data_IF_426242723300
#
_entry.id   IF_426242723300
#
_cell.length_a   1.000
_cell.length_b   1.000
_cell.length_c   1.000
_cell.angle_alpha   90.00
_cell.angle_beta   90.00
_cell.angle_gamma   90.00
#
_symmetry.space_group_name_H-M   'P 1'
#
loop_
_entity.id
_entity.type
_entity.pdbx_description
1 polymer ?
#
# COMPACT_ATOMS: atom_id res chain seq x y z
N UNK A 1 -2.21 40.44 24.25
CA UNK A 1 -2.09 39.16 23.96
C UNK A 1 -2.94 38.04 23.86
N UNK A 2 -4.50 37.92 23.41
CA UNK A 2 -5.01 36.87 23.58
C UNK A 2 -5.21 35.20 23.37
N UNK A 3 -5.24 34.55 24.08
CA UNK A 3 -4.07 33.17 23.97
C UNK A 3 -5.42 32.46 23.14
N UNK A 4 -4.84 31.81 22.18
CA UNK A 4 -5.50 30.93 20.93
C UNK A 4 -5.70 29.33 22.06
N UNK A 5 -6.58 29.49 21.90
CA UNK A 5 -7.54 27.82 22.41
C UNK A 5 -7.27 27.48 21.45
N UNK A 6 -6.06 26.42 21.66
CA UNK A 6 -6.12 25.12 20.60
C UNK A 6 -6.79 24.06 21.53
N UNK A 7 -7.47 23.25 20.84
CA UNK A 7 -8.51 22.44 21.39
C UNK A 7 -7.13 21.42 21.55
N UNK A 8 -7.13 20.34 22.07
CA UNK A 8 -6.26 19.47 22.65
C UNK A 8 -6.76 18.26 21.11
N UNK A 9 -5.91 17.90 20.35
CA UNK A 9 -6.05 16.65 19.20
C UNK A 9 -6.79 15.90 20.31
N UNK A 10 -6.44 15.34 21.17
CA UNK A 10 -6.91 14.18 21.89
C UNK A 10 -8.16 14.27 22.23
N UNK A 11 -9.06 14.78 21.46
CA UNK A 11 -10.85 15.13 21.59
C UNK A 11 -10.89 14.57 19.95
N UNK A 12 -10.33 14.49 19.14
CA UNK A 12 -10.85 13.85 17.53
C UNK A 12 -11.13 12.36 17.55
N UNK A 13 -10.83 11.49 18.41
CA UNK A 13 -11.03 10.38 18.72
C UNK A 13 -12.70 9.89 19.07
N UNK A 14 -12.81 11.12 19.84
CA UNK A 14 -14.29 10.95 20.19
C UNK A 14 -15.50 11.39 19.31
N UNK A 15 -14.96 12.16 17.81
CA UNK A 15 -15.99 12.40 17.10
C UNK A 15 -16.15 11.14 16.18
N UNK A 16 -14.99 10.17 15.84
CA UNK A 16 -15.02 8.36 15.63
C UNK A 16 -16.01 8.01 16.10
N UNK A 17 -16.12 7.93 16.97
CA UNK A 17 -17.28 7.26 18.49
C UNK A 17 -18.60 7.81 18.09
N UNK A 18 -18.44 8.89 18.01
CA UNK A 18 -20.20 9.65 18.18
C UNK A 18 -20.50 9.81 17.15
N UNK A 19 -20.08 9.44 15.68
CA UNK A 19 -21.25 8.74 14.36
C UNK A 19 -21.33 7.60 14.52
N UNK A 20 -20.68 6.91 15.28
CA UNK A 20 -21.04 5.47 15.40
C UNK A 20 -22.75 5.08 16.18
N UNK A 21 -23.82 6.12 16.78
CA UNK A 21 -24.42 6.11 17.55
C UNK A 21 -25.53 6.43 17.35
N UNK A 22 -25.42 7.14 16.07
CA UNK A 22 -26.58 7.93 15.06
C UNK A 22 -26.83 6.59 13.87
N UNK A 23 -27.18 5.43 13.87
CA UNK A 23 -27.41 4.71 13.22
C UNK A 23 -28.31 3.42 13.80
N UNK A 24 -29.55 3.59 14.37
CA UNK A 24 -30.18 2.85 14.80
C UNK A 24 -31.35 2.42 13.64
N UNK A 25 -31.83 0.99 13.71
CA UNK A 25 -32.76 0.78 12.79
C UNK A 25 -34.17 0.85 12.72
N UNK A 26 -34.94 1.50 12.43
CA UNK A 26 -36.47 1.12 12.08
C UNK A 26 -36.85 0.08 11.53
N UNK A 27 -37.56 -0.58 12.29
CA UNK A 27 -38.25 -1.66 11.73
C UNK A 27 -39.40 -1.69 10.84
N UNK A 28 -39.75 -2.64 10.01
CA UNK A 28 -41.05 -2.94 9.12
C UNK A 28 -40.95 -2.97 7.96
N UNK A 29 -41.20 -3.75 7.34
CA UNK A 29 -42.28 -4.17 6.13
C UNK A 29 -41.63 -5.25 5.11
N UNK A 30 -42.13 -6.50 5.66
CA UNK A 30 -41.95 -7.88 5.30
C UNK A 30 -43.46 -8.51 4.26
N UNK A 31 -44.27 -7.54 4.00
CA UNK A 31 -45.20 -7.72 3.14
C UNK A 31 -44.87 -7.13 2.06
N UNK A 32 -44.21 -6.08 1.75
CA UNK A 32 -43.85 -5.65 0.10
C UNK A 32 -42.76 -6.38 -0.61
N UNK A 33 -42.34 -7.68 -0.26
CA UNK A 33 -41.10 -8.26 -0.80
C UNK A 33 -41.25 -9.15 -1.62
N UNK A 34 -42.66 -9.90 -1.41
CA UNK A 34 -42.92 -10.76 -2.17
C UNK A 34 -43.43 -10.20 -3.82
N UNK A 35 -44.37 -8.93 -3.57
CA UNK A 35 -44.69 -8.32 -5.13
C UNK A 35 -43.59 -7.81 -5.69
N UNK A 36 -42.09 -7.35 -5.12
CA UNK A 36 -40.54 -7.06 -5.87
C UNK A 36 -40.39 -8.07 -6.74
N UNK A 37 -40.56 -9.40 -5.92
CA UNK A 37 -39.71 -10.23 -6.66
C UNK A 37 -40.16 -11.10 -7.92
N UNK A 38 -41.64 -11.43 -8.37
CA UNK A 38 -42.17 -12.05 -9.55
C UNK A 38 -41.67 -10.61 -10.08
N UNK A 39 -41.31 -9.12 -10.39
CA UNK A 39 -40.78 -8.59 -11.71
C UNK A 39 -39.41 -9.09 -11.95
N UNK A 40 -38.36 -8.93 -11.42
CA UNK A 40 -36.90 -9.14 -11.09
C UNK A 40 -36.58 -11.00 -11.79
N UNK A 41 -37.59 -11.98 -11.64
CA UNK A 41 -37.24 -13.23 -12.50
C UNK A 41 -37.28 -13.22 -13.56
N UNK A 42 -37.96 -12.13 -14.38
CA UNK A 42 -38.00 -11.68 -16.26
C UNK A 42 -37.00 -10.85 -16.84
N UNK A 43 -36.42 -9.87 -15.72
CA UNK A 43 -35.41 -9.08 -16.23
C UNK A 43 -33.96 -9.87 -16.47
N UNK A 44 -33.55 -11.14 -15.04
CA UNK A 44 -32.55 -11.59 -14.87
C UNK A 44 -32.32 -12.86 -15.83
N UNK A 45 -33.23 -13.58 -16.76
CA UNK A 45 -33.26 -14.15 -17.74
C UNK A 45 -33.44 -13.58 -18.88
N UNK A 46 -33.06 -12.43 -19.11
CA UNK A 46 -33.28 -11.67 -20.50
C UNK A 46 -31.51 -11.15 -20.71
N UNK A 47 -31.07 -10.84 -19.45
CA UNK A 47 -29.23 -9.88 -19.35
C UNK A 47 -28.57 -11.26 -19.57
N UNK A 48 -29.48 -12.36 -18.89
CA UNK A 48 -28.21 -13.58 -18.59
C UNK A 48 -27.87 -14.57 -20.12
N UNK A 49 -28.99 -14.42 -20.64
CA UNK A 49 -29.14 -14.71 -21.98
C UNK A 49 -28.01 -14.22 -23.07
N UNK A 50 -28.18 -12.59 -23.07
CA UNK A 50 -27.33 -11.85 -23.80
C UNK A 50 -25.62 -12.15 -23.38
N UNK A 51 -25.58 -12.11 -22.05
CA UNK A 51 -24.12 -12.72 -22.01
C UNK A 51 -23.82 -13.60 -21.58
N UNK A 52 -24.54 -14.88 -21.44
CA UNK A 52 -23.77 -16.28 -21.85
C UNK A 52 -24.07 -16.32 -23.73
N UNK A 53 -24.17 -16.00 -24.51
CA UNK A 53 -23.83 -15.54 -26.19
C UNK A 53 -23.18 -14.82 -26.21
N UNK A 54 -22.58 -13.54 -25.94
CA UNK A 54 -21.16 -13.38 -26.23
C UNK A 54 -19.78 -13.83 -26.46
N UNK A 55 -19.58 -14.00 -27.47
CA UNK A 55 -18.15 -15.17 -28.09
C UNK A 55 -17.31 -14.18 -27.13
N UNK A 56 -16.11 -14.56 -26.53
CA UNK A 56 -14.88 -13.92 -25.69
C UNK A 56 -14.56 -13.14 -26.61
N UNK A 57 -14.31 -12.50 -26.83
CA UNK A 57 -13.61 -10.94 -27.58
C UNK A 57 -12.24 -11.64 -26.95
N UNK A 58 -11.76 -11.51 -28.24
CA UNK A 58 -9.97 -11.65 -28.54
C UNK A 58 -9.25 -10.98 -27.53
N UNK A 59 -9.35 -9.55 -27.25
CA UNK A 59 -8.96 -8.30 -26.50
C UNK A 59 -9.95 -7.82 -26.06
N UNK A 60 -9.68 -7.00 -24.86
CA UNK A 60 -10.60 -5.75 -24.35
C UNK A 60 -9.79 -4.89 -23.82
N UNK A 61 -10.35 -3.84 -24.39
CA UNK A 61 -9.45 -2.32 -24.09
C UNK A 61 -10.17 -1.16 -23.14
N UNK A 62 -9.65 -1.27 -21.40
CA UNK A 62 -9.99 -0.55 -20.24
C UNK A 62 -9.51 0.76 -20.32
N UNK A 63 -9.69 1.97 -20.05
CA UNK A 63 -9.21 2.62 -19.99
C UNK A 63 -9.54 3.90 -18.35
N UNK A 64 -9.03 4.58 -18.36
CA UNK A 64 -9.23 5.88 -17.50
C UNK A 64 -8.31 6.97 -17.57
N UNK A 65 -9.19 8.11 -16.99
CA UNK A 65 -8.70 9.69 -17.26
C UNK A 65 -8.81 9.91 -15.60
N UNK A 66 -8.08 10.75 -14.85
CA UNK A 66 -8.10 11.23 -13.55
C UNK A 66 -7.65 12.50 -13.68
N UNK A 67 -8.23 13.57 -12.47
CA UNK A 67 -7.83 14.73 -12.32
C UNK A 67 -7.99 14.55 -10.62
N UNK A 68 -6.79 15.08 -10.14
CA UNK A 68 -6.41 15.03 -8.67
C UNK A 68 -6.10 16.45 -8.30
N UNK A 69 -6.82 16.77 -7.22
CA UNK A 69 -6.23 18.05 -6.36
C UNK A 69 -5.76 17.73 -5.12
N UNK A 70 -4.91 18.30 -4.44
CA UNK A 70 -4.58 18.17 -2.90
C UNK A 70 -4.38 19.55 -2.92
N UNK A 71 -5.04 20.12 -1.77
CA UNK A 71 -4.84 21.37 -0.55
C UNK A 71 -3.82 20.96 0.44
N UNK A 72 -2.52 21.18 0.91
CA UNK A 72 -1.95 21.19 2.15
C UNK A 72 -1.81 22.62 2.65
N UNK A 73 -2.72 22.27 3.76
CA UNK A 73 -2.97 24.00 4.30
C UNK A 73 -2.15 24.12 5.53
N UNK A 74 -1.44 23.14 6.06
CA UNK A 74 -0.52 23.22 7.28
C UNK A 74 0.68 22.86 6.87
N UNK A 75 1.02 23.19 5.41
CA UNK A 75 2.35 22.98 5.27
C UNK A 75 3.43 23.59 5.68
N UNK A 76 4.52 23.97 5.97
CA UNK A 76 5.31 24.69 6.84
C UNK A 76 6.88 24.62 5.60
N UNK A 77 6.67 25.74 4.44
CA UNK A 77 7.60 25.72 3.96
C UNK A 77 8.70 26.03 4.20
N UNK A 78 10.30 25.91 3.29
CA UNK A 78 11.32 26.24 3.84
C UNK A 78 12.36 26.43 2.57
N UNK A 79 13.12 27.83 2.44
CA UNK A 79 13.45 28.45 1.42
C UNK A 79 14.66 28.09 1.58
N UNK A 80 15.28 27.32 2.42
CA UNK A 80 16.76 26.59 2.57
C UNK A 80 16.87 25.34 1.54
N UNK A 81 15.59 24.32 1.53
CA UNK A 81 15.93 23.36 0.87
C UNK A 81 14.67 23.50 -0.44
N UNK A 82 14.32 24.34 -0.75
CA UNK A 82 13.40 24.63 -1.58
C UNK A 82 12.22 23.09 -1.48
N UNK A 83 11.23 24.07 -0.72
CA UNK A 83 10.23 23.25 -0.22
C UNK A 83 8.97 23.98 0.27
N UNK A 84 8.25 24.39 -1.10
CA UNK A 84 7.19 24.86 -1.47
C UNK A 84 5.90 24.28 -1.64
N UNK A 85 4.61 23.49 -0.74
CA UNK A 85 3.60 23.18 -0.97
C UNK A 85 2.47 23.34 0.01
N UNK A 86 2.94 24.78 0.36
CA UNK A 86 1.77 25.35 1.16
C UNK A 86 0.80 25.69 0.12
N UNK A 87 -0.69 25.00 0.23
CA UNK A 87 -1.85 25.59 -1.15
C UNK A 87 -1.93 24.33 -1.69
N UNK A 88 -1.68 24.73 -3.34
CA UNK A 88 -2.41 23.73 -3.89
C UNK A 88 -1.05 22.83 -4.22
N UNK A 89 -1.14 21.38 -3.41
CA UNK A 89 0.45 21.09 -3.44
C UNK A 89 0.28 19.57 -4.94
N UNK A 90 -0.91 19.57 -5.13
CA UNK A 90 -1.36 18.21 -6.52
C UNK A 90 -2.50 18.89 -7.00
N UNK A 91 -1.76 19.25 -8.29
CA UNK A 91 -2.90 19.18 -9.72
C UNK A 91 -2.60 18.20 -10.17
N UNK A 92 -3.10 16.71 -10.53
CA UNK A 92 -2.19 15.89 -10.99
C UNK A 92 -3.13 15.74 -12.36
N UNK A 93 -3.24 15.04 -13.67
CA UNK A 93 -4.01 14.32 -14.75
C UNK A 93 -3.38 13.24 -15.01
N UNK A 94 -3.76 12.47 -14.77
CA UNK A 94 -3.30 10.89 -15.20
C UNK A 94 -4.31 10.18 -16.05
N UNK A 95 -3.66 9.39 -17.25
CA UNK A 95 -4.41 8.50 -17.65
C UNK A 95 -3.52 7.19 -17.52
N UNK A 96 -4.74 6.22 -17.57
CA UNK A 96 -4.34 4.63 -17.07
C UNK A 96 -5.47 3.79 -18.36
N UNK A 97 -4.42 2.86 -18.90
CA UNK A 97 -4.68 1.88 -19.69
C UNK A 97 -4.24 0.56 -19.88
N UNK A 98 -5.53 -0.08 -20.17
CA UNK A 98 -5.05 -2.08 -19.91
C UNK A 98 -5.75 -2.32 -21.07
N UNK A 99 -4.97 -3.28 -21.98
CA UNK A 99 -5.06 -4.26 -22.92
C UNK A 99 -5.49 -5.36 -22.00
N UNK A 100 -6.09 -6.08 -22.62
CA UNK A 100 -6.42 -7.79 -21.95
C UNK A 100 -6.40 -8.21 -23.43
N UNK A 101 -6.01 -9.85 -23.29
CA UNK A 101 -5.58 -10.19 -24.35
C UNK A 101 -6.45 -11.89 -24.34
N UNK A 102 -7.05 -12.57 -24.72
CA UNK A 102 -7.46 -13.56 -24.45
C UNK A 102 -7.12 -14.75 -25.31
N UNK A 103 -5.74 -15.59 -25.37
CA UNK A 103 -5.22 -16.11 -26.13
C UNK A 103 -5.65 -17.71 -26.45
N UNK A 104 -5.60 -18.09 -27.68
CA UNK A 104 -5.66 -19.77 -27.90
C UNK A 104 -4.99 -20.70 -26.78
N UNK A 105 -5.65 -21.75 -26.14
CA UNK A 105 -6.06 -22.89 -24.95
C UNK A 105 -5.70 -21.81 -23.89
N UNK A 106 -6.36 -21.13 -23.61
CA UNK A 106 -6.70 -20.29 -22.47
C UNK A 106 -5.48 -19.40 -21.84
N UNK A 107 -4.83 -19.57 -22.89
CA UNK A 107 -3.68 -18.36 -22.13
C UNK A 107 -4.03 -16.92 -22.42
N UNK A 108 -3.97 -16.08 -21.33
CA UNK A 108 -4.19 -14.58 -21.38
C UNK A 108 -2.62 -14.05 -20.83
N UNK A 109 -2.93 -12.79 -21.41
CA UNK A 109 -1.71 -11.58 -21.35
C UNK A 109 -2.44 -10.88 -21.24
N UNK A 110 -2.04 -9.85 -20.54
CA UNK A 110 -2.09 -8.01 -20.23
C UNK A 110 -0.89 -6.98 -20.71
N UNK A 111 -1.34 -6.13 -20.69
CA UNK A 111 -0.51 -4.78 -21.04
C UNK A 111 -0.69 -3.47 -20.21
N UNK A 112 -0.33 -3.42 -19.21
CA UNK A 112 -1.45 -2.06 -18.27
C UNK A 112 -0.21 -1.21 -18.35
N UNK A 113 -0.56 0.19 -18.04
CA UNK A 113 0.14 1.60 -18.32
C UNK A 113 -0.65 2.89 -17.60
N UNK A 114 0.64 3.78 -17.22
CA UNK A 114 0.02 4.48 -16.56
C UNK A 114 0.73 6.16 -16.84
N UNK A 115 0.01 6.96 -17.33
CA UNK A 115 1.06 8.07 -17.20
C UNK A 115 0.70 9.77 -16.56
N UNK A 116 1.13 10.11 -15.98
CA UNK A 116 -0.04 11.28 -15.19
C UNK A 116 1.90 12.52 -15.47
N UNK A 117 1.00 13.86 -15.82
CA UNK A 117 1.46 15.49 -15.16
C UNK A 117 1.07 15.98 -14.45
N UNK A 118 2.11 16.51 -13.15
CA UNK A 118 1.35 17.12 -11.95
C UNK A 118 1.19 18.59 -12.87
N UNK A 119 0.60 19.74 -12.34
CA UNK A 119 0.64 21.18 -13.13
C UNK A 119 0.98 21.69 -11.80
N UNK A 120 0.57 21.72 -10.67
CA UNK A 120 0.94 22.32 -9.27
C UNK A 120 2.40 22.98 -8.98
N UNK A 121 3.44 22.24 -9.88
CA UNK A 121 4.67 22.73 -10.44
C UNK A 121 5.07 23.77 -10.76
N UNK A 122 4.31 23.31 -11.97
CA UNK A 122 3.99 24.59 -12.66
C UNK A 122 3.84 25.90 -12.36
N UNK A 123 2.68 26.07 -11.40
CA UNK A 123 1.79 26.95 -10.71
C UNK A 123 2.20 27.43 -9.83
N UNK A 124 3.30 26.69 -9.12
CA UNK A 124 4.02 27.38 -7.99
C UNK A 124 5.37 27.63 -8.37
N UNK A 125 5.47 27.98 -9.79
CA UNK A 125 6.67 28.16 -9.87
C UNK A 125 8.02 27.43 -9.36
N UNK A 126 8.15 26.38 -10.69
CA UNK A 126 9.21 25.38 -11.08
C UNK A 126 10.73 25.56 -10.39
N UNK A 127 11.01 26.73 -9.72
CA UNK A 127 12.34 27.18 -9.01
C UNK A 127 12.38 27.11 -7.55
N UNK A 128 11.12 26.96 -7.16
CA UNK A 128 10.59 26.72 -5.85
C UNK A 128 10.71 25.00 -5.15
N UNK A 129 11.13 24.50 -6.23
CA UNK A 129 11.27 23.24 -5.94
C UNK A 129 12.85 22.30 -6.26
N UNK A 130 13.10 21.43 -5.47
CA UNK A 130 14.69 20.75 -5.73
C UNK A 130 14.92 20.10 -7.30
N UNK A 131 15.72 20.15 -7.57
CA UNK A 131 15.78 19.11 -8.65
C UNK A 131 15.42 17.59 -8.62
N UNK A 132 15.55 16.62 -7.71
CA UNK A 132 15.24 15.74 -7.51
C UNK A 132 13.94 15.46 -7.04
N UNK A 133 12.98 16.17 -6.51
CA UNK A 133 11.65 16.82 -6.34
C UNK A 133 10.66 16.43 -7.19
N UNK A 134 11.17 17.09 -8.68
CA UNK A 134 10.96 17.89 -9.69
C UNK A 134 10.78 16.83 -10.78
N UNK A 135 11.96 15.34 -10.71
CA UNK A 135 12.31 14.28 -11.39
C UNK A 135 11.60 13.23 -11.23
N UNK A 136 10.82 13.17 -9.51
CA UNK A 136 10.17 12.14 -8.89
C UNK A 136 8.66 12.46 -9.58
N UNK A 137 8.53 13.94 -9.56
CA UNK A 137 6.54 14.16 -8.89
C UNK A 137 6.09 15.24 -10.49
N UNK A 138 6.82 15.45 -11.09
CA UNK A 138 6.35 16.15 -12.07
C UNK A 138 5.32 15.55 -12.88
N UNK A 139 5.95 14.15 -13.85
CA UNK A 139 6.04 13.67 -14.68
C UNK A 139 6.30 11.81 -14.58
N UNK A 140 5.81 11.03 -15.29
CA UNK A 140 5.72 9.89 -15.05
C UNK A 140 5.31 9.18 -16.13
N UNK A 141 5.81 8.22 -16.88
CA UNK A 141 4.78 7.24 -17.79
C UNK A 141 5.79 5.13 -17.70
N UNK A 142 4.97 4.94 -17.06
CA UNK A 142 5.14 3.69 -16.59
C UNK A 142 4.20 2.40 -17.37
N UNK A 143 4.94 1.43 -17.53
CA UNK A 143 4.24 0.19 -17.36
C UNK A 143 4.12 -0.40 -16.00
N UNK A 144 2.69 -0.80 -16.06
CA UNK A 144 2.47 -1.36 -14.80
C UNK A 144 2.77 -2.84 -15.00
N UNK A 145 1.44 -3.42 -15.28
CA UNK A 145 1.42 -4.77 -15.39
C UNK A 145 1.65 -5.20 -16.58
N UNK A 146 2.47 -5.95 -17.34
CA UNK A 146 3.29 -6.62 -18.56
C UNK A 146 3.23 -8.52 -18.46
N UNK A 147 2.60 -9.11 -18.30
CA UNK A 147 2.10 -10.58 -18.33
C UNK A 147 1.69 -11.91 -19.38
N UNK A 148 2.44 -12.51 -19.63
CA UNK A 148 1.65 -13.54 -20.14
C UNK A 148 1.14 -15.25 -18.64
N UNK A 149 -0.22 -15.39 -18.84
CA UNK A 149 -0.33 -16.52 -17.82
C UNK A 149 -1.05 -17.55 -18.52
N UNK A 150 -1.03 -19.10 -18.46
CA UNK A 150 -1.86 -20.19 -19.23
C UNK A 150 -1.68 -21.14 -18.52
N UNK A 151 -1.94 -22.60 -18.29
CA UNK A 151 -1.57 -23.40 -17.56
C UNK A 151 -0.64 -24.58 -18.61
N UNK A 152 0.46 -24.99 -18.54
CA UNK A 152 1.44 -25.55 -18.59
C UNK A 152 0.52 -27.45 -18.82
N UNK A 153 0.53 -27.94 -17.64
CA UNK A 153 -0.40 -28.92 -17.28
C UNK A 153 -1.71 -29.26 -16.44
N UNK A 154 -2.29 -29.58 -16.85
CA UNK A 154 -3.91 -29.71 -15.77
C UNK A 154 -4.16 -28.66 -14.41
N UNK A 155 -2.85 -29.49 -13.72
CA UNK A 155 -2.60 -28.92 -12.53
C UNK A 155 -1.37 -27.87 -12.20
N UNK A 156 -0.91 -27.17 -13.37
CA UNK A 156 0.53 -26.57 -13.49
C UNK A 156 -0.10 -25.20 -14.04
N UNK A 157 -0.10 -24.05 -13.62
CA UNK A 157 0.21 -22.86 -13.73
C UNK A 157 1.06 -22.06 -13.89
N UNK A 158 1.62 -21.22 -15.09
CA UNK A 158 2.68 -20.06 -15.37
C UNK A 158 1.53 -19.13 -15.42
N UNK A 159 2.61 -18.08 -14.84
CA UNK A 159 2.50 -16.65 -15.32
C UNK A 159 4.14 -15.86 -15.22
N UNK A 160 3.89 -15.21 -16.57
CA UNK A 160 5.35 -14.50 -16.38
C UNK A 160 5.11 -13.26 -17.08
N UNK A 161 6.66 -12.07 -16.14
CA UNK A 161 6.07 -10.86 -16.73
C UNK A 161 6.29 -9.72 -15.21
N UNK A 162 6.14 -8.43 -15.73
CA UNK A 162 5.46 -7.38 -14.95
C UNK A 162 4.40 -7.70 -13.74
N UNK A 163 4.35 -8.25 -13.19
CA UNK A 163 3.26 -8.54 -12.21
C UNK A 163 3.23 -8.20 -10.32
N UNK A 164 1.89 -7.82 -9.84
CA UNK A 164 1.74 -7.73 -8.60
C UNK A 164 1.48 -9.26 -7.75
N UNK A 165 2.50 -9.84 -6.91
CA UNK A 165 1.65 -10.50 -6.25
C UNK A 165 1.51 -10.17 -4.46
N UNK A 166 0.36 -10.43 -4.32
CA UNK A 166 -0.04 -9.91 -2.57
C UNK A 166 0.09 -11.27 -2.37
N UNK A 167 0.99 -11.68 -0.92
CA UNK A 167 0.92 -12.28 -0.13
C UNK A 167 0.39 -12.17 1.51
N UNK A 168 0.27 -10.75 2.03
CA UNK A 168 -0.08 -11.14 3.00
C UNK A 168 -1.87 -11.28 3.11
N UNK A 169 -2.33 -11.15 4.62
CA UNK A 169 -3.69 -11.38 4.90
C UNK A 169 -4.34 -9.64 4.98
N UNK A 170 -3.62 -9.15 5.55
CA UNK A 170 -3.36 -7.55 6.27
C UNK A 170 -3.88 -6.81 5.02
N UNK A 171 -4.54 -5.98 5.41
CA UNK A 171 -5.32 -4.48 4.18
C UNK A 171 -4.34 -3.52 4.93
N UNK A 172 -3.86 -3.42 5.74
CA UNK A 172 -3.07 -2.03 6.00
C UNK A 172 -1.64 -2.37 6.60
N UNK A 173 -1.32 -3.66 7.24
CA UNK A 173 -0.11 -3.61 7.52
C UNK A 173 0.68 -4.83 6.94
N UNK A 174 1.56 -5.11 6.63
CA UNK A 174 2.73 -5.50 5.77
C UNK A 174 3.49 -6.36 6.24
N UNK A 175 3.26 -7.40 6.71
CA UNK A 175 4.29 -8.42 7.73
C UNK A 175 4.74 -9.38 6.61
N UNK A 176 4.36 -10.13 5.61
CA UNK A 176 4.54 -11.52 4.52
C UNK A 176 4.24 -10.91 3.38
N UNK A 177 3.49 -9.84 3.01
CA UNK A 177 3.37 -9.21 1.93
C UNK A 177 4.75 -8.36 1.57
N UNK A 178 5.91 -9.38 0.92
CA UNK A 178 7.55 -8.53 0.65
C UNK A 178 7.98 -8.86 -0.63
N UNK A 179 7.03 -9.20 -1.50
CA UNK A 179 7.69 -9.48 -2.83
C UNK A 179 7.51 -8.24 -4.11
N UNK A 180 6.61 -7.21 -4.13
CA UNK A 180 6.50 -5.92 -4.33
C UNK A 180 6.85 -4.64 -3.43
N UNK A 181 7.72 -4.15 -3.89
CA UNK A 181 7.95 -2.96 -3.25
C UNK A 181 6.69 -1.75 -3.11
N UNK A 182 6.85 -0.55 -2.40
CA UNK A 182 6.17 0.50 -2.61
C UNK A 182 6.28 1.53 -2.87
N UNK A 183 5.69 2.38 -3.71
CA UNK A 183 5.40 3.72 -3.85
C UNK A 183 5.20 4.80 -2.77
N UNK A 184 5.99 4.81 -1.55
CA UNK A 184 5.82 5.83 -0.73
C UNK A 184 5.91 7.02 -0.76
N UNK A 185 5.71 7.41 -1.78
CA UNK A 185 6.44 8.96 -2.27
C UNK A 185 5.10 10.05 -1.50
N UNK A 186 3.91 9.12 -1.57
CA UNK A 186 2.29 10.34 -1.27
C UNK A 186 2.06 9.25 0.09
N UNK A 187 2.44 9.26 1.55
CA UNK A 187 2.18 7.81 2.55
C UNK A 187 0.83 8.98 3.11
N UNK A 188 -0.45 7.71 2.86
CA UNK A 188 -1.76 7.85 3.41
C UNK A 188 -2.59 8.91 2.44
N UNK A 189 -2.37 8.89 1.61
CA UNK A 189 -3.17 9.67 -0.13
C UNK A 189 -3.56 8.72 -0.88
N UNK A 190 -2.94 7.32 -0.89
CA UNK A 190 -3.72 6.24 -1.85
C UNK A 190 -3.39 4.89 -0.75
N UNK A 191 -3.92 4.45 -0.88
CA UNK A 191 -4.84 2.78 -0.16
C UNK A 191 -3.84 1.83 -0.37
N UNK A 192 -3.16 0.88 0.88
CA UNK A 192 -2.14 -0.05 0.23
C UNK A 192 -1.68 -0.98 -0.46
N UNK A 193 -3.27 -1.26 -1.04
CA UNK A 193 -3.31 -1.74 -2.24
C UNK A 193 -2.79 -1.66 -3.78
N UNK A 194 -2.83 0.04 -3.68
CA UNK A 194 -2.45 0.63 -4.94
C UNK A 194 -1.03 1.26 -4.90
N UNK A 195 -0.40 0.90 -3.80
CA UNK A 195 1.03 1.51 -3.71
C UNK A 195 2.00 0.09 -4.11
N UNK A 196 1.19 -0.72 -3.96
CA UNK A 196 2.41 -1.85 -4.75
C UNK A 196 2.65 -1.76 -6.08
N UNK A 197 4.16 -1.60 -6.33
CA UNK A 197 5.02 -1.29 -7.37
C UNK A 197 5.27 -3.07 -8.16
N UNK A 198 4.77 -3.10 -9.54
CA UNK A 198 4.95 -4.72 -9.81
C UNK A 198 6.69 -4.51 -10.36
N UNK A 199 6.87 -6.28 -10.23
CA UNK A 199 8.11 -6.24 -10.79
C UNK A 199 8.17 -7.55 -11.71
N UNK A 200 9.03 -7.91 -12.62
CA UNK A 200 9.12 -9.03 -13.53
C UNK A 200 9.35 -10.44 -12.79
N UNK A 201 8.96 -11.09 -12.66
CA UNK A 201 8.86 -12.72 -11.99
C UNK A 201 8.47 -13.50 -12.43
N UNK A 202 8.69 -14.54 -12.47
CA UNK A 202 8.46 -15.78 -12.99
C UNK A 202 7.46 -16.39 -12.14
N UNK A 203 6.00 -17.07 -12.10
CA UNK A 203 5.47 -17.72 -10.70
C UNK A 203 4.83 -19.25 -11.23
N UNK A 204 5.12 -20.38 -10.77
CA UNK A 204 4.52 -21.32 -10.95
C UNK A 204 3.76 -21.78 -9.74
N UNK A 205 2.37 -22.33 -10.32
CA UNK A 205 1.23 -22.36 -9.34
C UNK A 205 0.88 -23.95 -9.77
N UNK A 206 0.82 -25.29 -8.58
CA UNK A 206 1.13 -26.42 -8.63
C UNK A 206 -0.45 -26.84 -7.65
N UNK A 207 -1.45 -27.32 -7.79
CA UNK A 207 -2.55 -27.71 -7.29
C UNK A 207 -2.66 -29.22 -7.03
N UNK A 208 -2.86 -29.33 -5.74
CA UNK A 208 -3.30 -30.53 -5.00
C UNK A 208 -3.81 -30.78 -3.92
N UNK A 209 -5.23 -31.11 -4.73
CA UNK A 209 -6.69 -31.20 -3.61
C UNK A 209 -6.71 -30.09 -3.13
N UNK A 210 -6.48 -29.93 -2.03
CA UNK A 210 -7.09 -28.42 -1.13
C UNK A 210 -5.73 -27.58 -0.88
N UNK A 211 -4.42 -28.10 -1.57
CA UNK A 211 -3.62 -26.98 -1.27
C UNK A 211 -2.66 -26.77 -2.82
N UNK A 212 -1.69 -25.82 -2.97
CA UNK A 212 -1.51 -24.97 -4.09
C UNK A 212 0.01 -25.04 -3.64
N UNK A 213 0.67 -25.50 -4.35
CA UNK A 213 2.54 -24.71 -4.09
C UNK A 213 2.65 -24.15 -4.72
N UNK A 214 2.93 -22.90 -5.18
CA UNK A 214 3.67 -21.60 -5.52
C UNK A 214 5.35 -21.25 -5.44
N UNK A 215 5.74 -21.27 -6.67
CA UNK A 215 7.07 -20.65 -6.58
C UNK A 215 7.53 -19.84 -7.48
N UNK A 216 7.99 -18.64 -7.07
CA UNK A 216 8.37 -17.36 -7.54
C UNK A 216 9.79 -17.27 -7.88
N UNK A 217 10.05 -16.61 -8.86
CA UNK A 217 11.47 -16.34 -8.96
C UNK A 217 11.26 -14.61 -9.53
N UNK A 218 11.62 -13.34 -8.51
CA UNK A 218 11.73 -12.34 -9.19
C UNK A 218 13.46 -12.47 -10.06
N UNK A 219 13.07 -11.61 -11.15
CA UNK A 219 14.18 -11.12 -12.00
C UNK A 219 14.46 -9.81 -12.24
N UNK A 220 13.24 -8.95 -11.62
CA UNK A 220 13.95 -7.45 -11.47
C UNK A 220 14.14 -7.16 -10.29
N UNK A 221 15.20 -6.13 -9.91
CA UNK A 221 15.59 -5.59 -8.99
C UNK A 221 15.13 -4.55 -8.91
N UNK A 222 14.05 -3.82 -7.71
CA UNK A 222 13.41 -3.16 -7.40
C UNK A 222 13.41 -2.46 -6.08
N UNK A 223 13.06 -1.30 -5.67
CA UNK A 223 12.93 -1.19 -4.41
C UNK A 223 11.93 0.28 -4.13
N UNK A 224 11.22 0.19 -2.64
CA UNK A 224 10.54 1.32 -2.46
C UNK A 224 10.99 2.59 -3.41
N UNK A 225 9.45 3.22 -3.85
CA UNK A 225 9.98 4.36 -3.93
C UNK A 225 9.43 5.43 -2.91
N UNK A 226 10.60 5.72 -2.02
CA UNK A 226 10.73 7.14 -1.06
C UNK A 226 10.54 8.21 -1.87
N UNK A 227 9.99 9.12 -0.94
CA UNK A 227 9.93 10.55 -0.91
C UNK A 227 11.59 10.76 -1.02
N UNK A 228 11.70 11.80 -2.31
CA UNK A 228 13.33 12.19 -2.58
C UNK A 228 13.45 13.39 -2.26
N UNK A 229 14.61 13.98 -2.26
CA UNK A 229 14.87 15.12 -1.13
C UNK A 229 14.40 16.07 -1.75
N UNK A 230 13.53 17.01 -0.85
CA UNK A 230 12.68 18.35 -0.83
C UNK A 230 11.59 18.48 -1.28
N UNK A 231 10.85 16.90 -1.75
CA UNK A 231 10.22 16.89 -1.72
C UNK A 231 8.47 17.39 -0.76
N UNK A 232 7.57 16.64 -1.17
CA UNK A 232 6.77 17.28 -0.35
C UNK A 232 6.36 16.31 1.90
N UNK A 233 6.86 14.87 1.73
CA UNK A 233 7.12 14.29 2.34
C UNK A 233 8.08 13.96 2.47
N UNK A 234 9.13 14.21 2.40
CA UNK A 234 11.08 14.00 2.58
C UNK A 234 10.71 14.69 3.85
N UNK A 235 11.24 13.64 5.13
CA UNK A 235 10.88 14.10 6.35
C UNK A 235 12.45 15.26 6.72
N UNK A 236 13.57 15.18 5.92
CA UNK A 236 14.79 15.62 6.66
C UNK A 236 15.35 16.98 5.33
N UNK A 237 15.88 17.34 7.02
CA UNK A 237 16.46 18.89 5.98
C UNK A 237 17.79 18.52 5.53
N UNK A 238 18.56 17.62 4.85
CA UNK A 238 19.66 17.08 4.56
C UNK A 238 19.37 16.00 3.75
N UNK A 239 20.30 16.00 2.77
CA UNK A 239 20.29 15.08 1.76
C UNK A 239 20.70 13.73 2.35
N UNK A 240 19.96 12.62 1.74
CA UNK A 240 20.86 11.51 2.35
C UNK A 240 21.97 10.87 1.08
N UNK A 241 22.83 9.90 2.13
CA UNK A 241 23.79 9.45 0.96
C UNK A 241 23.18 8.43 -0.47
N UNK A 242 24.38 8.55 -1.25
CA UNK A 242 24.04 7.93 -2.56
C UNK A 242 23.60 6.37 -2.54
N UNK A 243 22.44 6.04 -2.86
CA UNK A 243 21.99 4.69 -3.08
C UNK A 243 22.87 3.66 -3.69
N UNK A 244 23.21 2.35 -3.58
CA UNK A 244 23.81 1.54 -4.34
C UNK A 244 22.98 0.22 -4.20
N UNK A 245 22.53 0.20 -5.04
CA UNK A 245 21.55 -1.22 -5.65
C UNK A 245 21.50 -2.07 -6.41
N UNK A 246 21.69 -3.42 -6.19
CA UNK A 246 21.91 -4.28 -7.27
C UNK A 246 21.58 -4.52 -7.88
N UNK A 247 22.95 -4.92 -9.15
CA UNK A 247 22.39 -4.77 -10.57
C UNK A 247 21.26 -5.99 -10.52
N UNK A 248 20.09 -5.84 -11.90
CA UNK A 248 19.53 -6.71 -12.22
C UNK A 248 20.40 -7.79 -13.07
N UNK A 249 20.03 -9.19 -12.72
CA UNK A 249 20.38 -10.32 -12.92
C UNK A 249 20.41 -11.47 -12.17
N UNK A 250 21.06 -12.91 -12.81
CA UNK A 250 20.27 -14.14 -12.36
C UNK A 250 21.23 -14.33 -10.74
N UNK A 251 22.40 -13.79 -10.04
CA UNK A 251 23.00 -13.44 -8.54
C UNK A 251 22.11 -13.13 -8.02
N UNK A 252 21.39 -12.06 -8.56
CA UNK A 252 20.53 -10.99 -7.38
C UNK A 252 18.84 -11.75 -7.98
N UNK A 253 18.77 -12.54 -8.64
CA UNK A 253 17.54 -13.03 -8.70
C UNK A 253 16.79 -13.16 -6.78
N UNK A 254 15.71 -12.79 -6.48
CA UNK A 254 14.87 -13.29 -5.48
C UNK A 254 14.09 -14.76 -5.57
N UNK A 255 13.77 -15.30 -4.89
CA UNK A 255 13.75 -16.61 -4.68
C UNK A 255 12.54 -16.64 -4.00
N UNK A 256 11.26 -17.02 -4.08
CA UNK A 256 10.18 -17.48 -2.87
C UNK A 256 9.29 -18.26 -3.00
N UNK A 257 8.99 -19.15 -2.40
CA UNK A 257 7.54 -20.24 -2.07
C UNK A 257 7.07 -20.01 -0.99
N UNK A 258 5.62 -20.96 -1.56
CA UNK A 258 4.36 -20.54 -0.39
C UNK A 258 3.68 -21.93 -0.79
N UNK A 259 3.11 -22.48 0.67
CA UNK A 259 2.73 -23.62 0.70
C UNK A 259 1.19 -23.25 1.46
N UNK A 260 -0.18 -23.34 0.31
CA UNK A 260 -1.29 -22.33 0.74
C UNK A 260 -2.34 -23.99 0.83
N UNK A 261 -3.18 -23.85 1.65
CA UNK A 261 -4.27 -24.75 1.69
C UNK A 261 -5.36 -24.35 2.48
N UNK A 262 -6.70 -24.54 1.48
CA UNK A 262 -8.03 -23.98 1.77
C UNK A 262 -8.95 -24.64 2.05
N UNK A 263 -9.62 -24.71 3.01
CA UNK A 263 -10.73 -25.15 3.86
C UNK A 263 -12.05 -24.42 4.04
N UNK A 264 -12.85 -25.59 4.52
CA UNK A 264 -13.98 -24.96 5.00
C UNK A 264 -13.87 -24.16 6.39
N UNK A 265 -14.09 -22.97 6.24
CA UNK A 265 -14.16 -21.46 6.71
C UNK A 265 -13.01 -21.10 7.33
N UNK A 266 -11.38 -21.69 7.07
CA UNK A 266 -10.38 -21.74 7.17
C UNK A 266 -9.08 -21.35 6.11
N UNK A 267 -8.33 -20.91 6.32
CA UNK A 267 -6.53 -21.22 5.30
C UNK A 267 -5.42 -21.02 6.16
N UNK A 268 -4.98 -21.72 5.55
CA UNK A 268 -3.68 -21.73 6.12
C UNK A 268 -2.20 -21.30 4.84
N UNK A 269 -1.26 -20.78 5.45
CA UNK A 269 -0.51 -20.80 4.36
C UNK A 269 1.09 -21.00 5.07
N UNK A 270 1.56 -21.23 4.57
CA UNK A 270 3.41 -21.44 4.88
C UNK A 270 4.38 -20.73 3.58
N UNK A 271 5.69 -19.62 4.06
CA UNK A 271 5.63 -19.05 3.21
C UNK A 271 7.53 -19.35 3.58
N UNK A 272 8.20 -19.02 2.21
CA UNK A 272 9.80 -18.78 2.40
C UNK A 272 10.31 -17.81 1.28
N UNK A 273 11.21 -17.00 1.49
CA UNK A 273 11.69 -16.02 0.60
C UNK A 273 13.61 -15.87 0.94
N UNK A 274 14.18 -15.27 -0.11
CA UNK A 274 15.15 -15.01 -0.08
C UNK A 274 15.24 -13.85 -0.93
N UNK A 275 15.31 -12.70 -0.28
CA UNK A 275 15.17 -11.31 -0.82
C UNK A 275 15.85 -10.16 -0.28
N UNK A 276 16.01 -8.80 -1.39
CA UNK A 276 16.42 -7.50 -0.78
C UNK A 276 15.63 -7.04 -0.28
N UNK A 277 15.69 -6.75 1.74
CA UNK A 277 15.43 -5.56 1.63
C UNK A 277 15.23 -4.32 1.44
N UNK A 278 13.68 -4.07 1.26
CA UNK A 278 13.11 -2.89 0.59
C UNK A 278 13.78 -1.62 1.50
N UNK A 279 13.80 -1.57 2.62
CA UNK A 279 14.83 -0.52 3.12
C UNK A 279 16.25 -0.36 3.49
N UNK A 280 16.93 0.62 2.68
CA UNK A 280 18.38 0.94 2.73
C UNK A 280 18.69 0.89 4.10
N UNK A 281 20.02 0.06 4.65
CA UNK A 281 20.93 0.63 5.39
C UNK A 281 21.80 1.62 5.27
N UNK A 282 22.48 2.00 6.86
CA UNK A 282 23.79 2.64 6.10
C UNK A 282 24.83 2.01 5.96
N UNK A 283 25.85 1.73 5.27
CA UNK A 283 27.07 1.10 5.31
C UNK A 283 28.58 2.37 4.78
N UNK A 284 29.65 2.19 5.79
CA UNK A 284 30.43 2.80 5.59
C UNK A 284 31.74 2.00 4.73
N UNK A 285 31.70 2.43 3.52
CA UNK A 285 32.72 2.06 2.79
C UNK A 285 34.21 2.71 1.99
N UNK A 286 35.23 1.65 2.37
CA UNK A 286 36.20 2.65 2.09
C UNK A 286 36.54 3.07 1.06
N UNK A 287 36.84 4.03 0.58
CA UNK A 287 37.74 4.83 -0.59
C UNK A 287 38.83 4.41 -0.86
N UNK A 288 39.39 2.98 -0.97
CA UNK A 288 41.19 2.98 -1.15
C UNK A 288 41.82 3.68 -0.01
N UNK A 289 42.83 4.86 -1.01
CA UNK A 289 43.36 5.64 0.34
C UNK A 289 42.61 7.09 0.64
N UNK A 290 41.58 7.04 0.47
CA UNK A 290 40.94 7.94 0.65
C UNK A 290 39.80 7.84 2.17
N UNK A 291 39.36 9.34 2.58
CA UNK A 291 38.41 8.63 3.57
C UNK A 291 37.54 7.79 3.32
N UNK A 292 36.56 6.85 3.92
CA UNK A 292 35.44 6.62 3.55
C UNK A 292 34.35 6.89 3.77
N UNK A 293 33.53 6.76 2.49
CA UNK A 293 32.57 7.55 2.34
C UNK A 293 30.40 6.74 2.73
N UNK A 294 30.41 7.21 3.45
CA UNK A 294 28.72 6.53 3.66
C UNK A 294 28.11 6.46 2.56
N UNK A 295 27.40 5.12 2.50
CA UNK A 295 26.33 4.63 1.33
C UNK A 295 24.86 3.83 2.08
N UNK A 296 23.85 3.83 1.08
CA UNK A 296 22.84 3.35 1.21
C UNK A 296 22.91 2.28 0.38
N UNK A 297 22.91 0.70 1.12
CA UNK A 297 23.28 -0.24 0.56
C UNK A 297 21.57 -1.57 1.18
N UNK A 298 21.27 -2.20 0.22
CA UNK A 298 20.03 -3.29 0.60
C UNK A 298 20.61 -4.55 1.26
N UNK A 299 20.07 -4.85 2.18
CA UNK A 299 20.53 -6.30 2.42
C UNK A 299 19.56 -7.44 1.97
N UNK A 300 20.48 -8.45 2.04
CA UNK A 300 19.81 -9.97 1.44
C UNK A 300 18.82 -10.79 2.80
N UNK A 301 18.05 -10.57 2.79
CA UNK A 301 17.14 -11.11 3.86
C UNK A 301 16.30 -12.98 3.51
N UNK A 302 16.59 -13.39 4.85
CA UNK A 302 15.82 -14.69 4.25
C UNK A 302 14.46 -14.86 5.30
N UNK A 303 13.34 -14.91 4.73
CA UNK A 303 12.42 -15.07 5.68
C UNK A 303 11.37 -16.48 5.32
N UNK A 304 11.32 -17.02 6.91
CA UNK A 304 10.03 -17.82 7.42
C UNK A 304 8.96 -17.25 7.88
N UNK A 305 7.70 -17.40 7.36
CA UNK A 305 6.57 -16.80 7.48
C UNK A 305 5.51 -18.02 7.42
N UNK A 306 3.96 -17.72 7.86
CA UNK A 306 2.96 -18.03 8.52
C UNK A 306 1.98 -16.96 8.65
N UNK A 307 0.53 -17.66 7.57
CA UNK A 307 -0.35 -15.99 7.97
C UNK A 307 -1.86 -17.68 7.78
N UNK A 308 -2.96 -17.20 8.48
CA UNK A 308 -4.09 -17.82 8.60
C UNK A 308 -5.11 -16.69 8.68
N UNK A 309 -6.65 -17.19 8.14
CA UNK A 309 -7.82 -16.79 8.49
C UNK A 309 -8.32 -17.80 8.81
N UNK A 310 -9.54 -17.28 9.74
CA UNK A 310 -10.86 -17.84 10.15
C UNK A 310 -12.13 -17.06 10.40
N UNK A 311 -13.04 -17.60 9.32
CA UNK A 311 -14.48 -16.83 9.83
C UNK A 311 -15.53 -17.46 10.71
N UNK A 312 -16.22 -17.09 11.80
CA UNK A 312 -16.54 -17.83 12.52
C UNK A 312 -18.22 -16.56 12.09
N UNK A 313 -19.08 -16.88 11.73
CA UNK A 313 -20.48 -16.10 11.22
C UNK A 313 -19.53 -14.90 10.42
N UNK A 314 -20.68 -13.85 11.35
CA UNK A 314 -19.68 -12.61 10.46
C UNK A 314 -18.10 -12.07 10.49
N UNK A 315 -17.41 -12.54 11.53
CA UNK A 315 -15.99 -12.29 12.06
C UNK A 315 -15.40 -12.96 11.17
N UNK A 316 -13.93 -12.20 10.43
CA UNK A 316 -12.62 -12.31 10.21
C UNK A 316 -11.58 -12.57 10.93
N UNK A 317 -11.04 -13.76 11.41
CA UNK A 317 -9.91 -13.39 12.12
C UNK A 317 -8.38 -13.66 11.32
N UNK A 318 -7.82 -13.10 11.42
CA UNK A 318 -6.19 -12.92 10.51
C UNK A 318 -5.51 -12.56 11.50
N UNK A 319 -4.12 -13.65 11.15
CA UNK A 319 -3.18 -13.73 11.81
C UNK A 319 -1.99 -14.32 10.82
N UNK A 320 -1.06 -13.38 11.23
CA UNK A 320 0.24 -13.41 10.55
C UNK A 320 1.53 -13.57 11.49
N UNK A 321 2.73 -14.22 11.12
CA UNK A 321 3.76 -14.30 11.73
C UNK A 321 4.80 -14.64 10.73
N UNK A 322 6.29 -14.02 10.65
CA UNK A 322 7.41 -13.88 10.25
C UNK A 322 9.11 -13.34 10.93
N UNK A 323 9.78 -14.72 10.81
CA UNK A 323 10.96 -14.52 11.13
C UNK A 323 11.71 -14.51 10.01
N UNK A 324 12.19 -13.22 9.88
CA UNK A 324 13.88 -12.51 8.77
C UNK A 324 14.98 -12.69 10.04
N UNK A 325 16.25 -13.11 9.14
CA UNK A 325 17.22 -13.07 9.12
C UNK A 325 18.24 -12.32 8.00
N UNK A 326 19.30 -11.30 8.43
CA UNK A 326 19.95 -10.98 7.52
C UNK A 326 19.88 -9.33 8.10
N UNK A 327 19.16 -8.80 8.58
CA UNK A 327 18.63 -7.59 8.85
C UNK A 327 20.15 -6.75 8.96
N UNK A 328 20.99 -5.68 8.45
CA UNK A 328 22.24 -5.00 8.59
C UNK A 328 21.68 -3.64 9.32
N UNK A 329 22.62 -3.33 10.01
CA UNK A 329 22.32 -1.71 10.69
C UNK A 329 23.60 -1.13 11.31
N UNK A 330 23.48 -0.09 10.69
CA UNK A 330 24.79 1.00 10.89
C UNK A 330 25.07 1.79 12.82
N UNK A 331 26.35 1.13 12.70
CA UNK A 331 26.54 1.16 14.12
C UNK A 331 27.94 2.08 14.22
N UNK A 332 27.98 3.37 14.64
CA UNK A 332 29.05 4.21 14.49
C UNK A 332 30.28 3.77 15.24
N UNK A 333 31.44 3.89 14.73
CA UNK A 333 32.74 3.45 14.84
C UNK A 333 33.03 3.97 16.54
N UNK A 334 33.89 3.28 17.12
CA UNK A 334 34.50 1.88 16.97
C UNK A 334 33.80 0.41 16.84
N UNK A 335 32.30 0.53 16.79
CA UNK A 335 31.81 -0.70 16.70
C UNK A 335 31.88 -0.85 15.59
N UNK A 336 31.14 -2.48 14.97
CA UNK A 336 30.56 -2.68 13.96
C UNK A 336 29.58 -2.99 13.79
N UNK A 337 29.05 -2.87 12.48
CA UNK A 337 27.95 -3.25 11.59
C UNK A 337 26.98 -4.34 12.12
N UNK A 338 26.09 -4.47 12.39
CA UNK A 338 25.46 -5.60 13.30
C UNK A 338 24.17 -5.55 12.54
N UNK A 339 24.74 -7.64 12.30
CA UNK A 339 23.74 -8.19 12.07
C UNK A 339 22.43 -8.97 12.61
N UNK A 340 21.35 -8.49 12.70
CA UNK A 340 20.29 -9.13 13.64
C UNK A 340 19.18 -9.89 12.70
N UNK A 341 18.43 -10.83 13.53
CA UNK A 341 17.08 -10.74 13.38
C UNK A 341 15.21 -10.36 13.96
N UNK A 342 14.64 -10.74 13.20
CA UNK A 342 13.44 -9.71 13.46
C UNK A 342 12.09 -11.16 13.28
N UNK A 343 11.52 -10.82 14.94
CA UNK A 343 10.16 -11.74 14.18
C UNK A 343 8.87 -10.45 14.53
N UNK A 344 8.00 -10.82 13.51
CA UNK A 344 7.37 -10.04 12.95
C UNK A 344 5.46 -10.90 13.19
N UNK A 345 4.95 -9.98 13.61
CA UNK A 345 3.18 -10.43 14.47
C UNK A 345 2.37 -9.66 13.93
N UNK A 346 1.31 -10.10 13.43
CA UNK A 346 0.05 -9.28 13.51
C UNK A 346 -1.25 -10.17 13.51
N UNK A 347 -2.24 -9.30 14.10
CA UNK A 347 -3.58 -10.24 14.59
C UNK A 347 -4.26 -9.17 14.04
N UNK A 348 -5.26 -9.45 13.39
CA UNK A 348 -6.45 -8.60 12.62
C UNK A 348 -7.65 -9.38 12.95
N UNK A 349 -8.87 -8.23 13.49
CA UNK A 349 -10.07 -8.82 13.19
C UNK A 349 -11.11 -8.00 12.53
N UNK A 350 -12.05 -8.39 11.55
CA UNK A 350 -12.69 -8.33 10.68
C UNK A 350 -14.19 -7.85 11.02
N UNK A 351 -15.01 -7.03 10.73
CA UNK A 351 -16.71 -7.42 11.15
C UNK A 351 -16.67 -6.75 10.04
N UNK A 352 -17.72 -7.80 9.59
CA UNK A 352 -18.65 -7.61 8.01
C UNK A 352 -20.23 -7.86 8.57
N UNK A 353 -21.06 -8.01 9.87
CA UNK A 353 -22.33 -8.03 9.87
C UNK A 353 -22.83 -7.08 10.11
N UNK A 354 -22.47 -5.49 9.84
CA UNK A 354 -23.02 -4.37 9.49
C UNK A 354 -23.40 -4.51 7.86
N UNK A 355 -25.14 -3.90 7.84
CA UNK A 355 -25.55 -4.03 6.55
C UNK A 355 -24.73 -3.14 6.22
N UNK A 356 -23.83 -3.23 4.58
CA UNK A 356 -23.39 -2.58 3.81
C UNK A 356 -22.34 -1.30 4.33
N UNK A 357 -21.77 -2.00 5.76
CA UNK A 357 -20.33 -1.41 5.85
C UNK A 357 -19.08 -3.06 7.03
N UNK A 358 -17.74 -2.57 6.73
CA UNK A 358 -17.12 -3.03 7.60
C UNK A 358 -16.20 -2.47 8.34
N UNK A 359 -16.31 -3.58 9.27
CA UNK A 359 -14.87 -2.59 10.52
C UNK A 359 -13.58 -3.52 10.39
N UNK A 360 -12.82 -2.76 10.28
CA UNK A 360 -11.32 -4.23 10.65
C UNK A 360 -10.49 -3.51 11.53
N UNK A 361 -10.15 -3.92 11.96
CA UNK A 361 -8.48 -4.06 13.48
C UNK A 361 -7.43 -4.32 13.18
N UNK A 362 -6.60 -4.14 13.03
CA UNK A 362 -5.03 -4.61 12.88
C UNK A 362 -4.24 -4.33 13.97
N UNK A 363 -2.79 -4.89 14.60
CA UNK A 363 -1.90 -4.70 15.46
C UNK A 363 -1.22 -5.73 14.97
N UNK A 364 0.41 -4.88 14.68
CA UNK A 364 1.47 -5.68 14.59
C UNK A 364 2.30 -5.40 15.73
N UNK A 365 3.46 -6.21 15.89
CA UNK A 365 4.55 -5.67 16.44
C UNK A 365 5.86 -6.50 15.88
N UNK A 366 6.94 -5.99 15.68
CA UNK A 366 8.20 -6.27 15.56
C UNK A 366 8.85 -6.45 15.97
N UNK A 367 9.66 -7.54 16.67
CA UNK A 367 11.17 -7.40 17.80
C UNK A 367 12.15 -7.92 16.91
N UNK A 368 13.23 -6.92 17.49
CA UNK A 368 14.50 -7.48 17.00
C UNK A 368 15.04 -7.83 18.16
N UNK A 369 15.88 -9.17 17.58
CA UNK A 369 16.18 -10.38 18.31
C UNK A 369 17.33 -9.47 19.20
N UNK A 370 18.38 -9.70 20.20
CA UNK A 370 19.51 -9.01 20.46
C UNK A 370 19.70 -7.70 20.61
N UNK A 371 18.62 -6.56 20.80
CA UNK A 371 18.42 -5.60 20.19
C UNK A 371 19.49 -4.87 21.26
N UNK A 372 20.38 -3.68 21.58
CA UNK A 372 21.27 -2.83 21.88
C UNK A 372 20.52 -1.50 21.35
N UNK A 373 20.37 -0.23 21.98
CA UNK A 373 20.59 1.00 22.38
C UNK A 373 21.51 1.68 21.15
N UNK A 374 22.47 1.07 20.59
CA UNK A 374 23.55 1.67 19.77
C UNK A 374 22.68 0.93 18.67
N UNK A 375 22.11 0.42 17.60
CA UNK A 375 21.14 0.16 16.87
C UNK A 375 20.45 1.23 16.53
N UNK A 376 19.74 2.12 17.77
CA UNK A 376 18.93 3.57 17.32
C UNK A 376 19.90 4.75 16.55
N UNK A 377 21.09 4.13 16.47
CA UNK A 377 22.02 5.38 15.84
C UNK A 377 21.90 5.78 14.61
N UNK A 378 22.38 6.97 14.05
CA UNK A 378 22.03 7.18 12.86
C UNK A 378 20.90 7.21 12.30
N UNK A 379 20.40 6.70 10.88
CA UNK A 379 19.15 6.76 9.90
C UNK A 379 18.51 5.29 10.81
N UNK A 380 19.46 4.60 11.11
CA UNK A 380 17.99 3.50 11.64
C UNK A 380 16.88 3.36 12.03
N UNK A 381 16.92 3.91 13.12
CA UNK A 381 15.72 4.18 13.99
C UNK A 381 15.26 3.27 14.98
N UNK A 382 16.06 1.99 15.16
CA UNK A 382 15.48 0.91 15.30
C UNK A 382 14.95 0.58 16.58
N UNK A 383 13.86 0.43 16.90
CA UNK A 383 13.56 -0.17 18.08
C UNK A 383 13.12 -1.39 18.70
N UNK A 384 13.67 -1.95 19.75
CA UNK A 384 13.52 -3.49 20.60
C UNK A 384 12.02 -3.74 19.92
N UNK A 385 11.06 -3.28 20.14
CA UNK A 385 9.28 -3.53 19.66
C UNK A 385 9.14 -2.49 18.75
N UNK A 386 8.54 -2.46 17.67
CA UNK A 386 7.92 -1.58 16.85
C UNK A 386 6.33 -2.01 16.71
N UNK A 387 5.63 -1.65 17.75
CA UNK A 387 4.34 -1.79 17.11
C UNK A 387 3.77 -0.77 16.54
N UNK A 388 2.43 -1.33 15.56
CA UNK A 388 2.01 -0.60 14.72
C UNK A 388 -0.11 -0.67 14.64
N UNK A 389 -0.60 -0.27 14.99
CA UNK A 389 -2.08 -0.38 14.84
C UNK A 389 -2.83 0.09 13.64
N UNK A 390 -3.93 -0.38 13.07
CA UNK A 390 -4.70 0.31 12.25
C UNK A 390 -6.22 -0.34 12.23
N UNK A 391 -6.69 0.90 11.96
CA UNK A 391 -8.23 0.49 12.04
C UNK A 391 -9.41 1.35 10.96
N UNK A 392 -9.93 0.84 10.61
CA UNK A 392 -10.70 0.78 8.98
C UNK A 392 -12.25 1.06 9.15
N UNK A 393 -12.62 1.19 8.61
CA UNK A 393 -14.21 1.59 8.40
C UNK A 393 -14.56 1.71 7.08
N UNK A 394 -15.56 0.89 6.51
CA UNK A 394 -15.75 1.25 5.20
C UNK A 394 -17.36 0.99 5.07
N UNK A 395 -17.99 1.88 4.31
CA UNK A 395 -19.41 1.59 4.35
C UNK A 395 -20.11 2.27 2.86
N UNK A 396 -20.90 1.31 2.39
CA UNK A 396 -21.84 2.15 1.28
C UNK A 396 -22.93 2.73 1.34
N UNK A 397 -23.29 3.90 0.74
CA UNK A 397 -24.96 4.49 0.96
C UNK A 397 -25.36 4.34 -0.32
N UNK A 398 -26.62 4.73 -0.30
CA UNK A 398 -27.21 5.51 -1.88
C UNK A 398 -27.26 4.60 -2.53
N UNK A 399 -27.26 3.15 -2.21
CA UNK A 399 -27.19 1.87 -3.31
C UNK A 399 -26.03 1.71 -3.88
N UNK A 400 -25.16 1.26 -3.17
CA UNK A 400 -23.48 1.80 -3.12
C UNK A 400 -23.24 2.88 -4.02
N UNK A 401 -23.72 3.73 -4.37
CA UNK A 401 -23.19 5.05 -5.00
C UNK A 401 -22.01 5.69 -4.79
N UNK A 402 -22.22 5.21 -2.79
CA UNK A 402 -21.12 5.91 -2.50
C UNK A 402 -20.49 5.66 -1.38
N UNK A 403 -19.28 5.83 -1.21
CA UNK A 403 -18.17 4.86 -0.62
C UNK A 403 -17.43 5.93 0.20
N UNK A 404 -17.74 5.58 1.26
CA UNK A 404 -16.94 6.14 2.81
C UNK A 404 -15.90 5.16 3.30
N UNK A 405 -14.53 5.81 3.23
CA UNK A 405 -13.66 5.07 3.80
C UNK A 405 -12.51 5.46 4.80
N UNK A 406 -12.84 5.28 6.13
CA UNK A 406 -12.22 6.17 7.24
C UNK A 406 -10.93 5.16 7.49
N UNK A 407 -9.52 5.20 7.65
CA UNK A 407 -8.53 4.47 8.06
C UNK A 407 -7.44 5.45 9.11
N UNK A 408 -7.17 4.73 10.30
CA UNK A 408 -6.16 5.29 11.27
C UNK A 408 -5.57 4.40 11.41
N UNK A 409 -4.00 5.22 10.90
CA UNK A 409 -2.62 4.02 11.01
C UNK A 409 -2.25 5.04 12.59
N UNK A 410 -1.56 4.11 13.09
CA UNK A 410 -1.17 4.44 14.28
C UNK A 410 0.54 4.08 14.88
N UNK A 411 1.59 4.58 15.31
CA UNK A 411 2.64 4.06 15.72
C UNK A 411 2.93 3.87 17.00
N UNK A 412 3.35 3.03 17.31
CA UNK A 412 3.37 2.97 18.97
C UNK A 412 2.33 2.48 19.82
N UNK A 413 2.19 2.26 21.04
CA UNK A 413 1.55 2.12 21.79
C UNK A 413 0.70 2.76 21.96
N UNK A 414 0.53 3.80 22.03
CA UNK A 414 -0.50 4.82 22.23
C UNK A 414 -0.43 5.93 20.91
N UNK A 415 0.23 5.73 20.18
CA UNK A 415 0.36 7.09 18.67
C UNK A 415 2.05 7.97 19.40
N UNK A 416 2.43 7.54 20.10
CA UNK A 416 3.76 8.03 20.51
C UNK A 416 5.32 8.38 19.33
N UNK A 417 5.06 7.11 18.79
CA UNK A 417 5.74 7.31 17.69
C UNK A 417 4.92 7.61 16.54
N UNK A 418 3.67 8.19 16.34
CA UNK A 418 3.36 9.31 15.35
C UNK A 418 1.91 8.67 14.85
N UNK A 419 1.60 8.95 13.69
CA UNK A 419 0.93 8.20 12.66
C UNK A 419 -0.04 9.23 11.74
N UNK A 420 -1.40 8.71 11.39
CA UNK A 420 -2.22 9.66 10.41
C UNK A 420 -3.13 9.03 10.31
N UNK A 421 -4.37 9.90 10.15
CA UNK A 421 -5.97 9.50 9.56
C UNK A 421 -6.33 9.92 8.69
N UNK A 422 -7.03 9.26 7.50
CA UNK A 422 -7.73 9.57 5.69
C UNK A 422 -9.23 9.37 6.46
N UNK A 423 -10.01 10.27 6.01
CA UNK A 423 -11.49 9.84 5.58
C UNK A 423 -11.60 10.42 3.97
N UNK A 424 -12.18 9.50 3.38
CA UNK A 424 -12.46 9.61 2.08
C UNK A 424 -13.51 9.43 1.87
N UNK A 425 -14.59 10.05 0.49
CA UNK A 425 -15.58 9.78 0.03
C UNK A 425 -15.61 9.93 -1.05
N UNK A 426 -16.51 8.87 -2.05
CA UNK A 426 -16.47 8.78 -3.61
C UNK A 426 -17.52 8.16 -3.86
N UNK A 427 -18.19 8.94 -5.12
CA UNK A 427 -19.61 9.21 -5.13
C UNK A 427 -19.24 8.82 -6.82
N UNK A 428 -20.34 7.60 -7.14
CA UNK A 428 -20.63 7.56 -8.49
C UNK A 428 -21.68 8.08 -9.03
N UNK A 429 -21.27 9.59 -9.44
CA UNK A 429 -22.15 10.45 -10.64
C UNK A 429 -22.95 9.47 -11.60
N UNK A 430 -22.86 9.01 -12.12
CA UNK A 430 -22.85 8.03 -13.57
C UNK A 430 -22.13 6.44 -13.72
N UNK A 431 -22.12 5.52 -13.92
CA UNK A 431 -21.44 4.71 -14.13
C UNK A 431 -20.35 4.43 -14.66
N UNK A 432 -19.59 5.71 -15.21
CA UNK A 432 -18.23 5.89 -16.08
C UNK A 432 -18.00 7.00 -15.18
N UNK A 433 -18.17 7.87 -14.34
CA UNK A 433 -17.66 9.06 -13.79
C UNK A 433 -17.85 8.67 -12.50
N UNK A 434 -16.41 8.92 -11.32
CA UNK A 434 -16.91 8.72 -10.04
C UNK A 434 -16.43 10.23 -9.57
N UNK A 435 -16.41 10.68 -8.74
CA UNK A 435 -16.13 12.17 -8.05
C UNK A 435 -15.46 11.78 -6.33
N UNK A 436 -14.42 12.00 -5.78
CA UNK A 436 -14.38 11.80 -4.51
C UNK A 436 -13.28 12.52 -4.12
N UNK A 437 -13.51 12.74 -2.57
CA UNK A 437 -12.44 14.00 -1.85
C UNK A 437 -12.46 12.97 -0.52
N UNK A 438 -11.57 14.22 0.18
CA UNK A 438 -11.27 13.54 1.82
C UNK A 438 -10.24 14.67 2.40
N UNK A 439 -9.91 14.12 3.57
CA UNK A 439 -8.97 14.76 4.15
C UNK A 439 -8.07 13.85 4.82
N UNK A 440 -6.61 14.36 5.08
CA UNK A 440 -5.75 13.61 5.61
C UNK A 440 -4.49 14.31 6.75
N UNK A 441 -4.93 14.00 8.41
CA UNK A 441 -4.18 14.45 9.01
C UNK A 441 -3.21 13.64 9.83
N UNK A 442 -2.04 14.23 9.64
CA UNK A 442 -0.63 13.46 10.21
C UNK A 442 -0.59 14.36 11.70
N UNK A 443 -0.07 13.17 12.80
CA UNK A 443 -0.06 13.84 13.60
C UNK A 443 1.65 13.78 14.26
N UNK A 444 2.35 14.28 14.92
CA UNK A 444 3.54 14.33 15.40
C UNK A 444 3.82 12.86 16.18
N UNK A 445 5.21 12.38 16.34
CA UNK A 445 5.70 11.08 17.11
C UNK A 445 7.02 11.47 17.19
N UNK A 446 7.49 10.59 17.98
CA UNK A 446 9.08 9.96 18.01
C UNK A 446 10.00 10.09 17.23
N UNK A 447 9.17 8.95 16.05
CA UNK A 447 9.98 8.19 14.56
C UNK A 447 10.42 9.70 13.54
N UNK A 448 11.44 9.74 12.94
CA UNK A 448 11.54 11.29 12.32
C UNK A 448 10.72 11.11 11.44
N UNK A 449 10.30 10.29 10.83
CA UNK A 449 9.68 10.14 9.39
C UNK A 449 8.25 11.46 9.76
N UNK A 450 7.98 11.09 10.91
CA UNK A 450 6.20 11.48 11.28
C UNK A 450 6.96 12.84 12.03
N UNK A 451 7.82 13.32 12.59
CA UNK A 451 8.21 14.71 12.77
C UNK A 451 8.13 15.38 12.08
N UNK A 452 9.20 14.64 10.64
CA UNK A 452 9.03 15.47 9.44
C UNK A 452 8.22 16.43 9.10
N UNK A 453 6.80 15.11 8.89
CA UNK A 453 5.62 14.98 7.66
C UNK A 453 4.41 15.62 8.75
N UNK A 454 4.69 16.44 10.04
CA UNK A 454 3.15 16.09 11.10
C UNK A 454 2.49 17.58 10.25
N UNK A 455 3.48 18.63 10.20
CA UNK A 455 2.46 19.36 9.06
C UNK A 455 2.05 19.88 7.64
N UNK A 456 1.71 17.81 7.33
CA UNK A 456 1.18 17.67 5.77
C UNK A 456 -0.43 17.41 5.79
N UNK A 457 -0.76 18.05 6.50
CA UNK A 457 -2.52 18.02 6.75
C UNK A 457 -2.57 18.49 5.60
N UNK A 458 -4.23 18.15 4.94
CA UNK A 458 -4.54 18.37 3.45
C UNK A 458 -5.87 18.04 3.50
N UNK A 459 -6.55 18.73 2.01
CA UNK A 459 -7.65 18.35 1.45
C UNK A 459 -7.52 17.94 0.11
N UNK A 460 -8.29 16.53 -0.41
CA UNK A 460 -7.67 16.28 -1.50
C UNK A 460 -9.41 16.01 -2.36
N UNK A 461 -9.37 16.30 -3.62
CA UNK A 461 -10.52 15.92 -4.51
C UNK A 461 -9.79 15.03 -5.56
N UNK A 462 -10.82 14.21 -6.20
CA UNK A 462 -10.69 13.51 -7.62
C UNK A 462 -11.42 13.10 -8.10
N UNK A 463 -11.49 13.00 -9.78
CA UNK A 463 -12.32 12.70 -10.90
C UNK A 463 -12.12 12.20 -11.85
N UNK A 464 -12.97 10.85 -11.95
CA UNK A 464 -12.09 9.36 -12.64
C UNK A 464 -13.41 9.31 -13.20
N UNK A 465 -12.69 9.16 -14.51
CA UNK A 465 -13.78 8.72 -16.14
C UNK A 465 -12.94 7.71 -16.45
N UNK A 466 -13.95 6.66 -16.62
CA UNK A 466 -13.58 5.20 -17.12
C UNK A 466 -14.32 4.61 -18.40
N UNK A 467 -13.24 4.27 -19.28
CA UNK A 467 -14.03 3.72 -20.41
C UNK A 467 -13.81 2.58 -21.25
#
# INVERSE_FOLDING_TARGET
MPSKNVIPRRQLWLIGVLLLSLCAPAGGAQDELEDLLEGFEQEEEVILDDAANAEPTFWELDGAVSVSASYAYAHDSSEEIKKEYRGLAVLRTQLSLELDLNLPREWKARVAGRGFYDFAYAIQGRDNFTRDAKQAQVNEVEFQEVWLQGSLLPQLDLKFGRQIVNWGRSETIRILDILNPLDNREPGLVDIEDLRLPVTMTRLDYYYGAWTLTGIAVHETRFNEDPDFGSEFFPFDIELPSEETPANGGSNTEWAAALTGIFSGWDLSLHWARFFDDRPHLELVPLGMGPPTLLLRHSRLTMFGASTNYALGDWLLKAEGAYLNGLEFFVPPPDEPAEKSRFDVLVGIEYAGFRDATVTFEVANRHISGYHSNLAAGLNFAQRNSLESSFRYSADFINSRLHLTYLAAVFGLTGDDGGFTRLSLDYELRDALTVGGGLVLYWRGDLPFFEGIRKNDRLFLTAKYSF
#
